data_IF_942469325820
#
_entry.id   IF_942469325820
#
_cell.length_a   1.000
_cell.length_b   1.000
_cell.length_c   1.000
_cell.angle_alpha   90.00
_cell.angle_beta   90.00
_cell.angle_gamma   90.00
#
_symmetry.space_group_name_H-M   'P 1'
#
loop_
_entity.id
_entity.type
_entity.pdbx_description
1 polymer ?
#
# COMPACT_ATOMS: atom_id res chain seq x y z
N UNK A 1 36.99 5.19 -13.31
CA UNK A 1 36.60 3.89 -12.73
C UNK A 1 35.18 4.22 -12.31
N UNK A 2 34.19 3.78 -13.34
CA UNK A 2 32.60 4.28 -13.24
C UNK A 2 32.16 2.65 -12.50
N UNK A 3 31.05 3.39 -10.90
CA UNK A 3 30.59 2.70 -10.25
C UNK A 3 28.74 3.28 -10.72
N UNK A 4 28.52 2.30 -11.80
CA UNK A 4 26.90 2.74 -12.29
C UNK A 4 26.28 1.78 -11.28
N UNK A 5 25.90 2.28 -10.65
CA UNK A 5 24.58 1.81 -9.21
C UNK A 5 23.34 2.19 -9.41
N UNK A 6 22.42 2.60 -9.96
CA UNK A 6 21.44 2.76 -9.79
C UNK A 6 20.16 2.24 -10.94
N UNK A 7 19.63 0.87 -11.20
CA UNK A 7 18.79 0.29 -11.73
C UNK A 7 17.77 0.61 -10.65
N UNK A 8 17.72 -0.42 -9.39
CA UNK A 8 16.69 -0.55 -8.75
C UNK A 8 15.93 0.83 -8.62
N UNK A 9 15.72 1.67 -7.94
CA UNK A 9 15.36 3.27 -7.76
C UNK A 9 14.44 3.57 -8.59
N UNK A 10 15.19 3.17 -10.14
CA UNK A 10 14.14 3.64 -11.14
C UNK A 10 13.28 2.65 -11.83
N UNK A 11 13.70 1.43 -11.58
CA UNK A 11 12.38 -0.23 -11.99
C UNK A 11 11.29 0.29 -10.84
N UNK A 12 11.74 0.85 -9.45
CA UNK A 12 10.93 0.98 -8.54
C UNK A 12 9.74 1.56 -8.64
N UNK A 13 10.80 3.09 -9.18
CA UNK A 13 9.71 4.00 -9.55
C UNK A 13 8.40 4.13 -10.90
N UNK A 14 8.99 3.22 -11.51
CA UNK A 14 8.20 2.84 -12.79
C UNK A 14 7.35 1.73 -12.47
N UNK A 15 7.57 0.88 -11.17
CA UNK A 15 6.60 -0.05 -10.96
C UNK A 15 5.20 0.53 -10.17
N UNK A 16 5.58 1.27 -9.16
CA UNK A 16 4.12 1.74 -8.30
C UNK A 16 3.33 2.98 -9.47
N UNK A 17 4.21 3.39 -10.34
CA UNK A 17 3.69 4.07 -10.96
C UNK A 17 2.80 3.42 -11.95
N UNK A 18 3.12 2.14 -12.46
CA UNK A 18 1.90 0.84 -13.38
C UNK A 18 1.08 1.00 -12.95
N UNK A 19 1.42 0.56 -11.00
CA UNK A 19 0.24 0.61 -10.04
C UNK A 19 -0.70 1.31 -10.04
N UNK A 20 -0.32 2.10 -9.38
CA UNK A 20 -1.19 3.42 -9.67
C UNK A 20 -2.05 3.91 -11.14
N UNK A 21 -1.41 4.18 -11.87
CA UNK A 21 -2.41 4.11 -13.36
C UNK A 21 -2.72 2.71 -13.70
N UNK A 22 -2.50 1.65 -13.49
CA UNK A 22 -3.87 0.80 -12.94
C UNK A 22 -5.44 0.99 -12.44
N UNK A 23 -4.78 1.27 -11.66
CA UNK A 23 -6.24 2.44 -10.52
C UNK A 23 -6.98 3.49 -11.28
N UNK A 24 -6.12 4.30 -11.74
CA UNK A 24 -6.30 5.83 -12.14
C UNK A 24 -7.48 4.72 -13.28
N UNK A 25 -6.75 3.98 -14.36
CA UNK A 25 -7.33 3.28 -15.52
C UNK A 25 -8.77 2.63 -15.32
N UNK A 26 -8.56 1.69 -14.36
CA UNK A 26 -9.64 1.08 -14.20
C UNK A 26 -10.94 1.40 -13.67
N UNK A 27 -10.81 2.08 -12.81
CA UNK A 27 -11.71 2.32 -11.57
C UNK A 27 -11.93 3.96 -10.78
N UNK A 28 -11.11 5.09 -11.66
CA UNK A 28 -10.87 6.18 -11.66
C UNK A 28 -10.39 6.65 -10.08
N UNK A 29 -9.52 5.65 -9.52
CA UNK A 29 -8.97 5.53 -8.26
C UNK A 29 -7.47 6.10 -8.18
N UNK A 30 -7.83 7.59 -7.90
CA UNK A 30 -6.37 8.45 -7.29
C UNK A 30 -5.07 7.64 -6.19
N UNK A 31 -4.71 6.90 -6.19
CA UNK A 31 -3.11 6.98 -5.26
C UNK A 31 -2.31 7.75 -5.06
N UNK A 32 -1.87 8.31 -4.39
CA UNK A 32 -0.54 9.18 -4.27
C UNK A 32 1.05 7.67 -3.69
N UNK A 33 1.55 8.56 -3.97
CA UNK A 33 2.94 7.82 -3.53
C UNK A 33 3.84 8.09 -2.33
N UNK A 34 3.69 7.54 -1.82
CA UNK A 34 3.85 8.05 -0.31
C UNK A 34 5.17 6.93 0.59
N UNK A 35 6.02 7.17 1.57
CA UNK A 35 6.82 6.28 2.05
C UNK A 35 6.13 6.01 2.93
N UNK A 36 6.15 4.32 3.50
CA UNK A 36 5.56 4.00 4.84
C UNK A 36 6.53 2.54 5.46
N UNK A 37 6.10 2.34 6.35
CA UNK A 37 6.60 1.31 7.64
C UNK A 37 5.75 0.00 7.34
N UNK A 38 5.88 -1.04 6.61
CA UNK A 38 5.02 -2.29 6.86
C UNK A 38 5.33 -3.42 7.71
N UNK A 39 5.09 -4.22 8.01
CA UNK A 39 5.95 -5.62 8.80
C UNK A 39 6.75 -6.16 8.12
N UNK A 40 6.77 -6.11 7.12
CA UNK A 40 7.80 -6.58 6.21
C UNK A 40 9.71 -5.78 6.25
N UNK A 41 9.23 -4.27 6.87
CA UNK A 41 10.43 -3.37 7.19
C UNK A 41 10.90 -3.60 8.49
N UNK A 42 12.37 -3.80 8.45
CA UNK A 42 13.21 -3.83 9.53
C UNK A 42 13.41 -1.99 10.34
N UNK A 43 13.40 -2.90 11.57
CA UNK A 43 14.52 -1.26 12.33
C UNK A 43 13.75 0.00 11.77
N UNK A 44 14.61 0.93 11.77
CA UNK A 44 13.63 1.98 11.22
C UNK A 44 13.51 2.64 9.30
N UNK A 45 13.15 1.41 8.65
CA UNK A 45 13.07 1.02 7.32
C UNK A 45 11.88 1.61 6.76
N UNK A 46 12.01 1.97 5.45
CA UNK A 46 10.21 2.85 5.27
C UNK A 46 10.59 2.44 3.73
N UNK A 47 9.49 1.93 2.87
CA UNK A 47 9.36 1.72 1.65
C UNK A 47 8.58 2.44 1.00
N UNK A 48 8.50 2.69 -0.34
CA UNK A 48 7.60 3.00 -0.99
C UNK A 48 6.14 2.48 -1.16
N UNK A 49 5.10 2.99 -0.56
CA UNK A 49 3.82 2.54 -0.93
C UNK A 49 2.55 3.70 -1.89
N UNK A 50 1.47 2.99 -2.41
CA UNK A 50 0.62 3.75 -2.83
C UNK A 50 -0.77 3.73 -1.54
N UNK A 51 -1.10 5.30 -1.31
CA UNK A 51 -2.05 5.34 -0.51
C UNK A 51 -3.01 5.72 -1.47
N UNK A 52 -4.05 4.84 -0.99
CA UNK A 52 -5.44 5.05 -1.64
C UNK A 52 -6.02 6.17 -0.58
N UNK A 53 -7.29 6.82 -1.67
CA UNK A 53 -8.01 7.60 -0.68
C UNK A 53 -9.07 6.96 0.47
N UNK A 54 -9.46 8.12 1.07
CA UNK A 54 -10.18 8.04 2.71
C UNK A 54 -10.99 6.98 2.48
N UNK A 55 -12.24 7.06 1.14
CA UNK A 55 -13.21 6.15 1.05
C UNK A 55 -12.69 4.87 0.65
N UNK A 56 -11.81 4.26 1.04
CA UNK A 56 -11.23 2.89 1.12
C UNK A 56 -10.11 2.77 2.58
N UNK A 57 -10.43 3.84 3.24
CA UNK A 57 -9.86 3.93 4.69
C UNK A 57 -8.30 3.80 4.76
N UNK A 58 -7.59 4.94 3.36
CA UNK A 58 -6.60 4.70 3.42
C UNK A 58 -5.50 3.73 3.67
N UNK A 59 -5.54 2.89 2.78
CA UNK A 59 -5.33 1.75 2.04
C UNK A 59 -4.13 1.68 1.70
N UNK A 60 -2.96 1.09 2.38
CA UNK A 60 -1.56 1.19 1.84
C UNK A 60 -1.11 0.06 1.36
N UNK A 61 -0.28 0.23 0.49
CA UNK A 61 -0.10 -0.79 -0.82
C UNK A 61 1.19 -0.67 -0.49
N UNK A 62 2.24 -1.99 -0.40
CA UNK A 62 3.44 -1.71 -0.76
C UNK A 62 3.98 -2.55 -1.74
N UNK A 63 5.23 -2.95 -2.22
CA UNK A 63 5.87 -4.27 -2.92
C UNK A 63 6.99 -5.00 -1.86
N UNK A 64 6.25 -6.36 -1.32
CA UNK A 64 7.07 -7.03 -0.74
C UNK A 64 7.83 -7.81 -1.15
N UNK A 65 9.64 -7.62 -1.13
CA UNK A 65 10.53 -8.50 -1.75
C UNK A 65 10.75 -8.01 -3.08
N UNK A 66 9.85 -6.96 -3.52
CA UNK A 66 10.00 -6.40 -4.98
C UNK A 66 9.28 -7.87 -5.99
N UNK A 67 8.49 -8.48 -5.91
CA UNK A 67 7.43 -9.12 -6.55
C UNK A 67 6.23 -9.31 -5.74
N UNK A 68 5.91 -9.24 -4.23
CA UNK A 68 4.44 -8.85 -4.31
C UNK A 68 4.04 -7.80 -3.79
N UNK A 69 2.55 -7.74 -4.38
CA UNK A 69 1.79 -6.54 -3.70
C UNK A 69 1.64 -6.64 -2.54
N UNK A 70 1.62 -6.38 -0.93
CA UNK A 70 0.83 -5.89 0.32
C UNK A 70 -0.01 -5.23 0.48
N UNK A 71 -1.57 -5.70 0.79
CA UNK A 71 -2.24 -4.13 1.45
C UNK A 71 -2.88 -5.63 2.42
N UNK A 72 -3.54 -4.59 3.51
CA UNK A 72 -4.55 -4.97 4.86
C UNK A 72 -5.66 -4.75 4.26
N UNK A 73 -6.69 -5.71 4.26
CA UNK A 73 -8.02 -5.96 3.88
C UNK A 73 -8.88 -5.23 5.05
N UNK A 74 -10.19 -5.03 4.59
CA UNK A 74 -11.46 -4.62 6.11
C UNK A 74 -10.62 -5.49 7.62
N UNK A 75 -10.12 -6.57 7.54
CA UNK A 75 -10.31 -7.09 8.69
C UNK A 75 -9.13 -6.97 9.50
N UNK A 76 -8.35 -6.37 9.02
CA UNK A 76 -6.43 -6.17 9.22
C UNK A 76 -5.95 -6.83 8.52
N UNK A 77 -6.11 -7.86 8.25
CA UNK A 77 -5.59 -9.22 7.32
C UNK A 77 -4.76 -8.69 6.08
N UNK A 78 -3.56 -8.93 6.32
CA UNK A 78 -2.94 -9.05 5.02
C UNK A 78 -2.93 -9.78 3.76
N UNK A 79 -3.42 -9.48 2.91
CA UNK A 79 -3.04 -9.96 1.41
C UNK A 79 -2.12 -9.27 0.50
N UNK A 80 -1.70 -10.63 -0.05
CA UNK A 80 -0.75 -10.67 -1.16
C UNK A 80 -1.13 -10.64 -2.71
N UNK A 81 -0.75 -9.94 -4.13
CA UNK A 81 -0.85 -10.27 -5.18
C UNK A 81 0.43 -10.04 -5.76
N UNK A 82 1.01 -10.99 -6.91
CA UNK A 82 1.51 -10.86 -7.74
C UNK A 82 1.69 -9.60 -8.16
N UNK A 83 3.40 -9.05 -8.90
CA UNK A 83 3.42 -8.09 -8.96
C UNK A 83 3.25 -7.50 -10.23
N UNK A 84 2.85 -8.27 -11.31
CA UNK A 84 2.72 -8.94 -12.62
C UNK A 84 1.08 -8.62 -12.73
N UNK A 85 0.40 -9.09 -11.75
CA UNK A 85 -1.36 -9.29 -11.53
C UNK A 85 -1.69 -7.98 -11.19
N UNK A 86 -1.52 -6.68 -11.65
CA UNK A 86 -2.29 -5.58 -11.60
C UNK A 86 -3.77 -5.46 -11.29
N UNK A 87 -4.42 -6.46 -12.83
CA UNK A 87 -5.88 -6.37 -12.39
C UNK A 87 -6.32 -7.13 -11.14
N UNK A 88 -6.05 -8.17 -10.72
CA UNK A 88 -6.26 -8.78 -9.72
C UNK A 88 -6.07 -8.15 -8.37
N UNK A 89 -4.78 -6.77 -8.02
CA UNK A 89 -4.60 -6.12 -7.40
C UNK A 89 -5.49 -5.27 -7.41
N UNK A 90 -6.30 -4.74 -8.43
CA UNK A 90 -7.10 -3.55 -8.51
C UNK A 90 -8.38 -4.44 -7.56
N UNK A 91 -9.21 -5.35 -8.38
CA UNK A 91 -10.00 -5.68 -7.81
C UNK A 91 -10.11 -6.65 -6.33
N UNK A 92 -9.39 -7.07 -6.28
CA UNK A 92 -9.16 -7.11 -4.80
C UNK A 92 -9.20 -6.09 -3.24
N UNK A 93 -8.19 -5.39 -3.88
CA UNK A 93 -8.57 -4.02 -3.00
C UNK A 93 -9.40 -3.33 -3.22
N UNK A 94 -10.26 -3.42 -3.78
CA UNK A 94 -11.69 -2.61 -3.88
C UNK A 94 -12.65 -3.81 -3.65
N UNK A 95 -12.91 -4.77 -4.00
CA UNK A 95 -13.48 -6.04 -3.21
C UNK A 95 -13.72 -6.01 -1.57
N UNK A 96 -12.23 -5.77 -1.25
CA UNK A 96 -11.67 -5.51 0.56
C UNK A 96 -11.96 -4.58 1.14
N UNK A 97 -12.12 -3.00 0.23
CA UNK A 97 -11.73 -1.85 0.94
C UNK A 97 -12.69 -1.04 0.42
N UNK A 98 -13.99 -1.02 -0.28
CA UNK A 98 -14.72 0.04 -1.35
C UNK A 98 -16.03 -0.12 0.18
N UNK A 99 -15.80 1.48 0.01
CA UNK A 99 -17.20 1.56 0.74
C UNK A 99 -16.68 1.60 2.38
N UNK A 100 -15.32 1.01 2.76
CA UNK A 100 -14.78 0.72 3.51
C UNK A 100 -14.61 1.91 4.99
N UNK A 101 -15.37 2.38 6.00
CA UNK A 101 -15.33 3.86 6.98
C UNK A 101 -14.32 2.98 8.02
N UNK A 102 -13.25 3.34 8.43
CA UNK A 102 -12.73 2.71 9.66
C UNK A 102 -13.34 2.91 11.24
N UNK A 103 -13.80 2.19 11.83
CA UNK A 103 -14.57 2.49 13.08
C UNK A 103 -13.62 4.01 13.60
N UNK A 104 -14.32 5.04 14.50
CA UNK A 104 -13.94 5.76 14.62
C UNK A 104 -12.98 5.23 16.24
N UNK A 105 -11.31 5.72 16.45
CA UNK A 105 -10.97 5.39 17.08
C UNK A 105 -11.32 5.58 18.41
N UNK A 106 -11.67 4.26 19.50
CA UNK A 106 -12.18 4.23 20.30
C UNK A 106 -11.15 5.29 21.53
N UNK A 107 -11.96 6.72 21.69
CA UNK A 107 -11.10 7.01 23.12
C UNK A 107 -10.68 6.00 23.73
N UNK A 108 -9.51 5.44 24.46
CA UNK A 108 -9.05 4.31 25.62
C UNK A 108 -9.51 5.55 26.23
N UNK A 109 -10.39 4.94 27.21
CA UNK A 109 -10.57 5.59 28.32
C UNK A 109 -9.37 5.55 28.95
N UNK A 110 -8.80 7.33 29.67
CA UNK A 110 -7.99 6.87 30.56
C UNK A 110 -7.60 6.30 31.70
N UNK A 111 -7.44 5.19 31.77
CA UNK A 111 -7.02 4.43 33.42
C UNK A 111 -5.54 5.63 33.87
N UNK A 112 -6.78 6.92 33.98
CA UNK A 112 -5.94 7.18 35.44
C UNK A 112 -6.42 6.07 36.32
N UNK A 113 -5.07 5.71 37.08
CA UNK A 113 -5.06 4.66 38.46
C UNK A 113 -4.13 5.04 38.94
N UNK A 114 -3.68 6.01 40.24
CA UNK A 114 -3.00 6.15 41.30
C UNK A 114 -1.78 5.51 41.00
#
# INVERSE_FOLDING_TARGET
>A
MEKRQQPTTAIQNSTFSEARDAFISARGLVFTCEWRRFPWTFGADVEPALIGPSYLGHVAIGLKNGWRWGYQDRDGRWRYVQRDRLDVLVESVIEDRAGFTPPLPRRSQRRGGA
#
